data_IF_788800337167
#
_entry.id   IF_788800337167
#
_cell.length_a   1.000
_cell.length_b   1.000
_cell.length_c   1.000
_cell.angle_alpha   90.00
_cell.angle_beta   90.00
_cell.angle_gamma   90.00
#
_symmetry.space_group_name_H-M   'P 1'
#
loop_
_entity.id
_entity.type
_entity.pdbx_description
1 polymer ?
#
# COMPACT_ATOMS: atom_id res chain seq x y z
N UNK A 1 -24.70 14.50 33.35
CA UNK A 1 -24.27 14.08 31.94
C UNK A 1 -23.59 15.50 31.93
N UNK A 2 -21.95 15.21 31.87
CA UNK A 2 -20.81 16.35 31.74
C UNK A 2 -20.92 16.67 29.91
N UNK A 3 -21.78 17.81 29.95
CA UNK A 3 -21.92 18.17 28.53
C UNK A 3 -20.26 17.87 28.07
N UNK A 4 -20.64 17.60 26.59
CA UNK A 4 -19.73 17.34 25.54
C UNK A 4 -19.28 18.79 25.21
N UNK A 5 -18.16 19.11 25.01
CA UNK A 5 -17.61 20.62 24.56
C UNK A 5 -18.06 20.41 23.41
N UNK A 6 -19.48 21.86 22.93
CA UNK A 6 -20.01 22.22 21.72
C UNK A 6 -19.08 21.55 20.34
N UNK A 7 -17.63 22.20 20.47
CA UNK A 7 -16.48 21.61 19.31
C UNK A 7 -16.59 20.19 18.74
N UNK A 8 -17.27 19.51 19.92
CA UNK A 8 -16.99 17.84 19.92
C UNK A 8 -18.41 17.38 19.24
N UNK A 9 -19.15 17.92 19.92
CA UNK A 9 -20.74 17.32 19.64
C UNK A 9 -21.21 17.98 18.34
N UNK A 10 -20.86 19.17 17.69
CA UNK A 10 -21.05 19.64 16.42
C UNK A 10 -20.58 18.48 15.22
N UNK A 11 -19.08 18.16 15.76
CA UNK A 11 -17.97 17.22 14.99
C UNK A 11 -19.16 15.75 14.80
N UNK A 12 -18.85 15.66 16.05
CA UNK A 12 -19.73 14.27 16.13
C UNK A 12 -20.89 13.94 14.94
N UNK A 13 -21.87 15.14 15.33
CA UNK A 13 -23.23 15.24 14.33
C UNK A 13 -22.78 15.55 12.92
N UNK A 14 -21.78 15.63 12.31
CA UNK A 14 -21.39 15.81 11.11
C UNK A 14 -20.79 14.58 11.10
N UNK A 15 -20.08 13.93 11.56
CA UNK A 15 -19.47 12.44 10.73
C UNK A 15 -20.80 11.50 11.03
N UNK A 16 -21.62 11.38 11.79
CA UNK A 16 -22.97 10.59 11.71
C UNK A 16 -23.82 10.04 10.45
N UNK A 17 -23.59 11.33 9.61
CA UNK A 17 -23.96 11.56 8.27
C UNK A 17 -22.85 10.25 7.47
N UNK A 18 -22.01 10.27 7.63
CA UNK A 18 -21.10 9.65 6.88
C UNK A 18 -21.40 7.83 7.06
N UNK A 19 -21.72 7.72 5.74
CA UNK A 19 -22.24 5.82 5.52
C UNK A 19 -21.01 5.14 6.60
N UNK A 20 -21.30 3.86 6.85
CA UNK A 20 -20.90 3.06 7.51
C UNK A 20 -19.80 3.49 8.77
N UNK A 21 -20.00 4.04 9.40
CA UNK A 21 -19.54 4.53 10.36
C UNK A 21 -19.49 4.22 11.85
N UNK A 22 -18.59 3.89 12.79
CA UNK A 22 -18.69 3.28 13.65
C UNK A 22 -18.48 4.18 15.00
N UNK A 23 -19.18 4.00 16.01
CA UNK A 23 -18.94 4.72 17.47
C UNK A 23 -17.23 4.61 17.45
N UNK A 24 -17.02 3.53 17.18
CA UNK A 24 -15.00 3.23 17.52
C UNK A 24 -14.51 4.48 16.27
N UNK A 25 -15.08 4.49 15.42
CA UNK A 25 -13.94 5.18 14.23
C UNK A 25 -14.64 6.57 14.38
N UNK A 26 -15.36 7.19 15.22
CA UNK A 26 -16.04 8.61 16.03
C UNK A 26 -14.82 8.79 17.15
N UNK A 27 -14.59 7.75 17.90
CA UNK A 27 -13.54 7.88 18.83
C UNK A 27 -12.22 8.22 18.52
N UNK A 28 -12.05 7.05 17.65
CA UNK A 28 -10.74 7.81 17.00
C UNK A 28 -10.21 8.96 16.47
N UNK A 29 -11.43 9.24 15.13
CA UNK A 29 -11.49 10.61 15.09
C UNK A 29 -11.27 12.12 15.51
N UNK A 30 -12.42 11.95 16.83
CA UNK A 30 -12.18 13.04 17.70
C UNK A 30 -10.88 13.06 18.69
N UNK A 31 -9.98 11.77 18.44
CA UNK A 31 -9.21 12.32 19.25
C UNK A 31 -7.99 12.72 18.45
N UNK A 32 -8.00 12.34 17.35
CA UNK A 32 -6.71 12.69 15.80
C UNK A 32 -6.81 14.44 16.07
N UNK A 33 -8.55 14.64 15.89
CA UNK A 33 -8.66 15.94 15.73
C UNK A 33 -8.74 16.89 16.86
N UNK A 34 -8.85 16.41 18.25
CA UNK A 34 -9.11 17.44 19.26
C UNK A 34 -8.00 16.76 20.15
N UNK A 35 -7.05 16.05 19.91
CA UNK A 35 -5.82 15.40 21.18
C UNK A 35 -6.74 14.24 21.70
N UNK A 36 -5.50 13.42 22.45
CA UNK A 36 -5.18 12.48 22.91
C UNK A 36 -6.18 12.36 24.21
N UNK A 37 -6.32 13.41 24.68
CA UNK A 37 -6.05 13.21 25.89
C UNK A 37 -8.09 13.73 26.30
N UNK A 38 -8.76 13.53 24.95
CA UNK A 38 -10.38 13.35 25.17
C UNK A 38 -11.20 12.10 25.68
N UNK A 39 -10.63 11.10 25.89
CA UNK A 39 -10.53 10.16 26.33
C UNK A 39 -12.22 9.49 26.25
N UNK A 40 -12.59 9.66 25.37
CA UNK A 40 -14.09 9.31 24.71
C UNK A 40 -14.13 7.95 23.78
N UNK A 41 -14.91 7.23 24.82
CA UNK A 41 -15.34 5.23 24.19
C UNK A 41 -16.71 5.64 23.14
N UNK A 42 -16.44 4.54 21.94
CA UNK A 42 -18.00 3.88 21.66
C UNK A 42 -19.09 4.47 22.39
N UNK A 43 -19.17 3.81 24.01
CA UNK A 43 -20.31 3.79 24.86
C UNK A 43 -20.64 5.39 24.85
N UNK A 44 -19.83 6.13 25.28
CA UNK A 44 -19.71 8.03 25.19
C UNK A 44 -20.47 8.19 24.32
N UNK A 45 -20.30 8.19 23.26
CA UNK A 45 -20.87 8.69 21.85
C UNK A 45 -22.28 8.33 21.85
N UNK A 46 -22.50 6.58 22.02
CA UNK A 46 -23.59 6.27 21.45
C UNK A 46 -24.64 6.71 22.34
N UNK A 47 -24.25 6.96 23.68
CA UNK A 47 -25.35 7.90 24.92
C UNK A 47 -25.68 9.54 24.17
N UNK A 48 -24.48 9.62 23.99
CA UNK A 48 -24.41 11.16 23.77
C UNK A 48 -25.88 11.24 22.47
N UNK A 49 -25.25 10.53 21.56
CA UNK A 49 -26.44 10.56 20.14
C UNK A 49 -27.94 10.26 20.80
N UNK A 50 -27.77 9.53 21.41
CA UNK A 50 -29.22 8.89 21.92
C UNK A 50 -30.07 9.62 22.89
N UNK A 51 -29.34 10.97 23.70
CA UNK A 51 -29.78 12.22 23.80
C UNK A 51 -29.71 12.84 23.19
N UNK A 52 -29.66 13.38 22.08
CA UNK A 52 -29.68 14.77 21.23
C UNK A 52 -30.72 14.85 20.81
N UNK A 53 -31.53 16.28 20.69
CA UNK A 53 -33.24 16.53 20.82
C UNK A 53 -33.65 16.43 19.27
N UNK A 54 -32.44 16.02 18.74
CA UNK A 54 -32.55 15.41 17.28
C UNK A 54 -31.81 13.89 16.62
N UNK A 55 -31.99 13.36 17.74
CA UNK A 55 -31.19 12.15 17.52
C UNK A 55 -31.92 10.76 16.81
N UNK A 56 -32.95 10.52 17.05
CA UNK A 56 -33.83 9.43 16.56
C UNK A 56 -33.46 9.47 14.60
N UNK A 57 -33.78 10.28 13.81
CA UNK A 57 -32.99 10.06 12.96
C UNK A 57 -31.76 9.78 12.42
N UNK A 58 -30.72 10.10 13.47
CA UNK A 58 -29.27 9.64 13.21
C UNK A 58 -29.29 7.87 13.47
N UNK A 59 -30.06 7.90 14.44
CA UNK A 59 -30.22 6.22 14.85
C UNK A 59 -30.52 5.43 13.69
N UNK A 60 -31.78 6.11 13.41
CA UNK A 60 -32.51 5.15 12.25
C UNK A 60 -31.41 5.11 11.05
N UNK A 61 -30.66 6.23 10.61
CA UNK A 61 -29.43 5.98 9.45
C UNK A 61 -28.69 4.45 9.63
N UNK A 62 -27.73 5.33 11.64
CA UNK A 62 -27.31 4.10 11.87
C UNK A 62 -27.39 2.52 11.51
N UNK A 63 -29.14 2.05 11.89
CA UNK A 63 -29.18 1.17 12.09
C UNK A 63 -29.64 0.49 10.73
N UNK A 64 -29.47 1.54 9.53
CA UNK A 64 -29.86 1.10 8.49
C UNK A 64 -28.37 0.58 7.62
N UNK A 65 -27.42 1.54 8.18
CA UNK A 65 -26.30 1.55 7.95
C UNK A 65 -25.68 -0.04 8.03
N UNK A 66 -26.03 -0.52 9.66
CA UNK A 66 -25.72 -1.76 9.72
C UNK A 66 -26.72 -2.82 9.02
N UNK A 67 -27.65 -2.63 9.24
CA UNK A 67 -27.91 -3.82 7.76
C UNK A 67 -27.50 -3.84 6.76
N UNK A 68 -27.31 -2.66 6.10
CA UNK A 68 -26.55 -2.78 4.69
C UNK A 68 -25.35 -3.31 5.10
N UNK A 69 -24.57 -2.92 5.68
CA UNK A 69 -22.92 -3.61 5.98
C UNK A 69 -22.97 -4.77 6.44
N UNK A 70 -24.40 -5.40 7.38
CA UNK A 70 -24.20 -6.95 7.51
C UNK A 70 -24.71 -8.13 5.53
N UNK A 71 -25.39 -7.35 5.16
CA UNK A 71 -25.49 -7.88 3.97
C UNK A 71 -24.28 -7.64 2.79
N UNK A 72 -23.95 -6.67 3.10
CA UNK A 72 -22.27 -6.54 2.13
C UNK A 72 -21.55 -7.82 2.36
N UNK A 73 -21.30 -8.03 3.79
CA UNK A 73 -20.38 -8.93 4.70
C UNK A 73 -20.92 -10.47 3.95
N UNK A 74 -22.08 -10.50 4.21
CA UNK A 74 -22.46 -12.09 3.69
C UNK A 74 -22.06 -12.26 2.06
N UNK A 75 -22.49 -11.26 1.43
CA UNK A 75 -22.51 -11.01 -0.04
C UNK A 75 -21.44 -10.81 -0.88
N UNK A 76 -20.43 -10.49 -0.06
CA UNK A 76 -19.30 -9.91 -1.16
C UNK A 76 -18.53 -10.69 -1.80
N UNK A 77 -18.62 -12.37 -2.16
CA UNK A 77 -18.88 -12.85 -3.07
C UNK A 77 -19.44 -12.94 -4.49
N UNK A 78 -20.58 -12.40 -4.22
CA UNK A 78 -21.48 -12.26 -5.38
C UNK A 78 -21.42 -11.76 -6.95
N UNK A 79 -19.94 -11.71 -6.95
CA UNK A 79 -19.11 -11.46 -8.10
C UNK A 79 -18.67 -10.16 -8.25
N UNK A 80 -18.50 -8.72 -8.91
CA UNK A 80 -18.28 -7.60 -9.28
C UNK A 80 -18.50 -6.51 -8.28
N UNK A 81 -17.99 -5.47 -8.04
CA UNK A 81 -18.47 -4.35 -7.38
C UNK A 81 -19.82 -3.70 -7.51
N UNK A 82 -19.86 -3.76 -9.06
CA UNK A 82 -20.94 -3.14 -9.84
C UNK A 82 -22.60 -4.26 -9.63
N UNK A 83 -22.55 -5.51 -9.61
CA UNK A 83 -23.49 -6.49 -9.14
C UNK A 83 -23.71 -6.97 -7.92
N UNK A 84 -22.72 -6.39 -7.09
CA UNK A 84 -23.07 -6.45 -5.75
C UNK A 84 -23.75 -5.58 -5.44
N UNK A 85 -23.57 -3.84 -5.85
CA UNK A 85 -24.23 -2.58 -5.88
C UNK A 85 -25.33 -2.87 -6.61
N UNK A 86 -25.86 -3.18 -7.59
CA UNK A 86 -27.09 -3.51 -8.33
C UNK A 86 -28.06 -4.38 -6.90
N UNK A 87 -27.67 -5.44 -6.91
CA UNK A 87 -27.70 -6.23 -6.27
C UNK A 87 -28.92 -5.75 -4.54
N UNK A 88 -27.72 -4.61 -4.08
CA UNK A 88 -27.76 -3.79 -3.31
C UNK A 88 -29.11 -2.48 -3.20
N UNK A 89 -28.70 -2.55 -4.72
CA UNK A 89 -29.95 -1.65 -5.10
C UNK A 89 -31.68 -2.03 -5.10
N UNK A 90 -31.21 -3.51 -5.32
CA UNK A 90 -32.91 -4.08 -5.51
C UNK A 90 -33.28 -4.31 -4.11
N UNK A 91 -32.30 -4.70 -2.95
CA UNK A 91 -32.71 -5.29 -1.92
C UNK A 91 -33.23 -4.13 -1.14
N UNK A 92 -32.40 -3.03 -1.59
CA UNK A 92 -32.70 -1.66 0.16
C UNK A 92 -33.26 -0.67 -0.84
N UNK A 93 -33.38 -0.31 -1.91
CA UNK A 93 -33.37 0.81 -3.29
C UNK A 93 -32.45 1.58 -3.03
N UNK A 94 -32.25 2.40 -4.30
CA UNK A 94 -31.20 3.28 -4.89
C UNK A 94 -30.71 4.61 -3.83
N UNK A 95 -31.95 5.07 -3.08
CA UNK A 95 -31.74 5.70 -1.52
C UNK A 95 -30.98 5.72 -0.79
N UNK A 96 -30.83 4.39 -0.88
CA UNK A 96 -30.32 3.56 0.82
C UNK A 96 -29.20 3.03 0.65
N UNK A 97 -28.31 3.28 -0.61
CA UNK A 97 -27.11 2.72 -1.28
C UNK A 97 -26.17 4.06 -1.05
N UNK A 98 -25.38 4.08 -0.66
CA UNK A 98 -23.99 4.44 -0.98
C UNK A 98 -23.39 5.00 -2.13
N UNK A 99 -22.34 5.79 -2.47
CA UNK A 99 -21.92 5.89 -3.38
C UNK A 99 -20.95 4.94 -4.09
N UNK A 100 -20.94 3.76 -5.44
CA UNK A 100 -20.15 3.08 -5.66
C UNK A 100 -18.77 3.16 -4.78
N UNK A 101 -17.94 4.33 -4.86
CA UNK A 101 -16.47 4.33 -4.15
C UNK A 101 -16.86 3.90 -3.10
N UNK A 102 -17.63 4.10 -2.21
CA UNK A 102 -18.28 4.07 -0.49
C UNK A 102 -17.69 3.22 -0.51
N UNK A 103 -18.88 2.55 -0.99
CA UNK A 103 -19.32 0.62 -0.58
C UNK A 103 -17.87 0.02 -1.04
N UNK A 104 -16.77 0.11 -2.53
CA UNK A 104 -15.89 -0.13 -2.46
C UNK A 104 -14.56 0.05 -1.40
N UNK A 105 -14.66 0.98 -0.86
CA UNK A 105 -14.09 1.43 0.44
C UNK A 105 -14.26 -0.26 1.23
N UNK A 106 -15.74 0.15 1.64
CA UNK A 106 -16.22 0.00 3.23
C UNK A 106 -15.91 -1.76 2.68
N UNK A 107 -15.81 -2.53 1.70
CA UNK A 107 -15.83 -3.92 1.42
C UNK A 107 -13.82 -4.06 1.80
N UNK A 108 -13.26 -3.16 0.83
CA UNK A 108 -12.26 -3.13 1.21
C UNK A 108 -11.63 -2.93 2.50
N UNK A 109 -11.74 -2.52 3.58
CA UNK A 109 -11.52 -2.30 4.86
C UNK A 109 -11.81 -4.03 5.49
N UNK A 110 -13.42 -4.31 4.93
CA UNK A 110 -13.71 -5.99 5.35
C UNK A 110 -12.78 -7.08 4.93
N UNK A 111 -11.88 -6.85 4.03
CA UNK A 111 -10.70 -7.57 3.81
C UNK A 111 -11.20 -8.22 2.80
N UNK A 112 -12.04 -7.65 1.87
CA UNK A 112 -12.32 -8.64 0.68
C UNK A 112 -10.93 -8.88 -0.21
N UNK A 113 -10.53 -10.14 -0.14
CA UNK A 113 -9.66 -10.32 -1.12
C UNK A 113 -9.77 -10.15 -2.46
N UNK A 114 -9.44 -9.74 -3.67
CA UNK A 114 -9.48 -8.99 -4.79
C UNK A 114 -10.76 -10.10 -5.57
N UNK A 115 -11.66 -9.33 -6.03
CA UNK A 115 -12.38 -9.60 -7.00
C UNK A 115 -12.35 -10.78 -7.41
N UNK A 116 -13.78 -11.87 -7.19
CA UNK A 116 -14.13 -13.40 -7.76
C UNK A 116 -13.91 -13.68 -8.82
N UNK A 117 -13.73 -12.79 -9.57
CA UNK A 117 -13.71 -12.69 -10.99
C UNK A 117 -12.92 -12.02 -11.99
N UNK A 118 -12.07 -11.62 -11.04
CA UNK A 118 -10.63 -11.19 -12.07
C UNK A 118 -10.40 -12.62 -11.91
N UNK A 119 -10.25 -12.80 -13.32
CA UNK A 119 -9.53 -13.97 -14.11
C UNK A 119 -8.25 -13.05 -14.07
N UNK A 120 -6.82 -13.50 -13.17
CA UNK A 120 -6.06 -12.44 -13.54
C UNK A 120 -5.78 -12.45 -15.61
N UNK A 121 -4.82 -11.37 -15.51
CA UNK A 121 -4.89 -10.98 -17.17
C UNK A 121 -4.59 -12.42 -17.78
N UNK A 122 -3.40 -13.04 -17.21
CA UNK A 122 -2.51 -14.01 -17.79
C UNK A 122 -3.89 -15.68 -17.35
N UNK A 123 -5.00 -15.54 -16.86
CA UNK A 123 -6.03 -16.60 -16.95
C UNK A 123 -6.62 -16.62 -18.30
N UNK A 124 -7.20 -15.21 -18.59
CA UNK A 124 -7.59 -15.45 -19.70
C UNK A 124 -6.49 -14.94 -21.51
N UNK A 125 -5.36 -15.30 -20.92
CA UNK A 125 -4.68 -14.84 -22.07
C UNK A 125 -3.26 -15.57 -21.75
N UNK A 126 -2.89 -17.35 -21.87
CA UNK A 126 -2.17 -18.13 -21.53
C UNK A 126 -1.05 -17.68 -22.19
N UNK A 127 -1.27 -18.08 -23.67
CA UNK A 127 -0.28 -17.68 -24.15
C UNK A 127 0.62 -16.52 -24.11
N UNK A 128 0.25 -15.47 -23.49
CA UNK A 128 1.32 -14.26 -23.29
C UNK A 128 1.84 -14.61 -22.24
N UNK A 129 1.09 -15.43 -21.17
CA UNK A 129 1.92 -15.52 -20.06
C UNK A 129 2.88 -16.68 -20.17
N UNK A 130 2.68 -17.84 -20.88
CA UNK A 130 3.94 -18.53 -21.36
C UNK A 130 5.06 -17.99 -22.23
N UNK A 131 4.63 -17.56 -23.05
CA UNK A 131 6.00 -16.05 -23.86
C UNK A 131 6.75 -15.22 -22.69
N UNK A 132 6.04 -14.69 -21.66
CA UNK A 132 6.51 -13.76 -20.78
C UNK A 132 7.52 -14.68 -19.64
N UNK A 133 7.31 -16.30 -19.60
CA UNK A 133 7.77 -17.25 -19.10
C UNK A 133 9.07 -17.08 -19.61
N UNK A 134 9.49 -17.42 -21.07
CA UNK A 134 10.40 -17.73 -21.59
C UNK A 134 11.62 -16.82 -21.90
N UNK A 135 10.39 -15.62 -22.38
CA UNK A 135 11.58 -14.13 -22.28
C UNK A 135 11.88 -13.06 -21.04
N UNK A 136 11.56 -13.38 -20.50
CA UNK A 136 11.41 -12.78 -19.17
C UNK A 136 13.32 -12.60 -18.20
N UNK A 137 13.87 -13.46 -18.78
CA UNK A 137 15.58 -13.40 -18.51
C UNK A 137 16.34 -13.00 -19.17
N UNK A 138 15.99 -12.48 -20.28
CA UNK A 138 16.79 -12.17 -21.44
C UNK A 138 16.62 -10.27 -21.80
N UNK A 139 14.87 -9.99 -20.91
CA UNK A 139 14.57 -8.42 -21.52
C UNK A 139 14.13 -7.72 -20.16
N UNK A 140 14.36 -6.51 -19.70
CA UNK A 140 13.89 -5.78 -18.77
C UNK A 140 12.56 -5.72 -18.93
N UNK A 141 11.80 -5.53 -18.27
CA UNK A 141 10.79 -5.13 -17.93
C UNK A 141 9.64 -4.30 -19.01
N UNK A 142 10.34 -3.12 -19.01
CA UNK A 142 9.95 -2.06 -19.59
C UNK A 142 10.05 -2.32 -21.43
N UNK A 143 11.29 -3.30 -21.54
CA UNK A 143 11.36 -3.40 -22.89
C UNK A 143 10.38 -5.12 -23.41
N UNK A 144 10.19 -5.50 -22.28
CA UNK A 144 9.07 -7.17 -22.40
C UNK A 144 7.75 -6.33 -22.51
N UNK A 145 7.41 -5.04 -22.31
CA UNK A 145 6.11 -4.41 -22.43
C UNK A 145 5.93 -3.82 -23.81
N UNK A 146 6.76 -3.57 -24.41
CA UNK A 146 6.75 -2.95 -25.79
C UNK A 146 7.42 -4.48 -26.83
N UNK A 147 7.67 -5.16 -26.38
CA UNK A 147 7.71 -6.50 -27.23
C UNK A 147 6.75 -7.33 -27.01
N UNK A 148 6.03 -7.41 -26.15
CA UNK A 148 4.69 -7.68 -25.63
C UNK A 148 3.60 -7.20 -26.86
N UNK A 149 3.82 -5.67 -26.99
CA UNK A 149 2.81 -4.90 -27.84
C UNK A 149 3.11 -5.13 -29.37
N UNK A 150 4.31 -5.31 -29.42
CA UNK A 150 5.01 -5.72 -31.16
C UNK A 150 3.74 -7.05 -31.67
N UNK A 151 4.58 -8.19 -30.49
CA UNK A 151 4.27 -9.65 -30.60
C UNK A 151 2.41 -9.76 -30.59
N UNK A 152 2.13 -9.38 -30.01
CA UNK A 152 0.64 -9.88 -29.82
C UNK A 152 -0.34 -8.40 -29.67
N UNK A 153 0.05 -7.38 -29.96
CA UNK A 153 -0.61 -6.11 -29.69
C UNK A 153 -1.24 -5.57 -28.91
N UNK A 154 -1.83 -4.35 -28.76
CA UNK A 154 -2.17 -3.26 -27.70
C UNK A 154 -3.11 -3.88 -26.59
N UNK A 155 -3.76 -5.01 -27.15
CA UNK A 155 -5.24 -5.86 -26.67
C UNK A 155 -4.61 -6.32 -25.73
N UNK A 156 -3.43 -7.55 -25.95
CA UNK A 156 -3.22 -8.40 -25.24
C UNK A 156 -1.51 -8.12 -24.96
N UNK A 157 -1.51 -6.38 -24.81
CA UNK A 157 -0.56 -5.78 -23.83
C UNK A 157 -0.65 -6.02 -22.21
N UNK A 158 -0.21 -6.61 -21.56
CA UNK A 158 -0.46 -6.44 -19.99
C UNK A 158 0.07 -4.63 -19.96
N UNK A 159 -0.52 -4.06 -18.16
CA UNK A 159 -0.41 -2.62 -17.70
C UNK A 159 0.95 -3.40 -17.20
N UNK A 160 1.71 -2.17 -17.02
CA UNK A 160 2.57 -2.05 -16.55
C UNK A 160 2.98 -3.07 -15.43
N UNK A 161 1.91 -2.59 -14.49
CA UNK A 161 1.92 -3.05 -12.90
C UNK A 161 1.29 -4.31 -12.73
N UNK A 162 0.52 -5.37 -14.01
CA UNK A 162 0.02 -6.24 -14.06
C UNK A 162 1.09 -7.34 -14.33
N UNK A 163 2.10 -6.96 -15.48
CA UNK A 163 3.65 -7.58 -16.06
C UNK A 163 4.04 -7.35 -14.89
N UNK A 164 4.82 -6.33 -13.89
CA UNK A 164 5.46 -6.27 -12.79
C UNK A 164 4.89 -7.33 -11.80
N UNK A 165 3.80 -7.57 -11.23
CA UNK A 165 3.52 -8.22 -10.81
C UNK A 165 3.35 -9.95 -10.75
N UNK A 166 3.19 -10.65 -12.27
CA UNK A 166 3.91 -11.57 -12.74
C UNK A 166 4.90 -11.85 -12.93
N UNK A 167 5.60 -11.19 -13.49
CA UNK A 167 7.05 -11.33 -13.19
C UNK A 167 7.65 -11.40 -11.15
N UNK A 168 7.52 -10.51 -10.53
CA UNK A 168 7.47 -11.07 -9.15
C UNK A 168 7.12 -12.38 -8.81
N UNK A 169 5.72 -12.69 -9.12
CA UNK A 169 5.21 -14.24 -8.49
C UNK A 169 6.03 -15.19 -9.39
N UNK A 170 6.59 -14.91 -10.47
CA UNK A 170 7.06 -16.29 -11.37
C UNK A 170 8.57 -16.09 -10.53
N UNK A 171 9.49 -15.29 -10.49
CA UNK A 171 10.67 -15.19 -9.86
C UNK A 171 10.32 -15.81 -8.54
N UNK A 172 9.55 -16.26 -7.92
CA UNK A 172 9.20 -16.28 -6.32
C UNK A 172 9.85 -15.58 -5.53
N UNK A 173 9.68 -14.01 -6.13
CA UNK A 173 10.53 -12.64 -4.95
C UNK A 173 9.66 -11.77 -5.20
N UNK A 174 9.03 -11.55 -3.37
CA UNK A 174 8.98 -10.35 -3.65
C UNK A 174 9.87 -9.08 -3.77
N UNK A 175 11.05 -9.29 -4.38
CA UNK A 175 11.87 -8.00 -4.74
C UNK A 175 11.25 -7.06 -6.08
N UNK A 176 10.48 -6.44 -5.35
CA UNK A 176 9.92 -5.11 -6.08
C UNK A 176 11.38 -3.85 -6.72
N UNK A 177 11.64 -3.89 -7.60
CA UNK A 177 12.99 -2.71 -8.43
C UNK A 177 11.89 -1.49 -7.89
N UNK A 178 12.43 -0.61 -6.74
CA UNK A 178 12.46 -0.01 -5.95
C UNK A 178 13.71 1.34 -6.32
N UNK A 179 12.60 2.26 -6.10
CA UNK A 179 13.85 3.64 -6.76
C UNK A 179 15.20 3.56 -7.78
N UNK A 180 14.81 2.24 -8.69
CA UNK A 180 15.67 1.81 -9.45
C UNK A 180 16.83 1.30 -9.08
N UNK A 181 16.58 0.72 -7.99
CA UNK A 181 17.61 -0.77 -7.35
C UNK A 181 17.06 -1.85 -7.71
N UNK A 182 17.46 -3.17 -7.58
CA UNK A 182 16.98 -4.23 -7.19
C UNK A 182 17.59 -4.83 -5.61
N UNK A 183 16.32 -4.51 -4.87
CA UNK A 183 16.34 -5.03 -3.78
C UNK A 183 16.20 -6.20 -3.22
N UNK A 184 17.37 -6.60 -3.02
CA UNK A 184 17.04 -8.38 -2.11
C UNK A 184 17.76 -7.95 -0.77
N UNK A 185 17.61 -9.34 0.46
CA UNK A 185 17.38 -9.13 1.24
C UNK A 185 19.43 -9.26 1.68
N UNK A 186 20.33 -9.64 0.42
CA UNK A 186 21.47 -9.23 0.77
C UNK A 186 21.94 -7.85 0.64
N UNK A 187 21.79 -6.93 -0.69
CA UNK A 187 22.56 -5.82 -1.23
C UNK A 187 21.23 -4.95 -0.26
N UNK A 188 20.24 -5.48 0.19
CA UNK A 188 19.65 -4.16 1.26
C UNK A 188 20.30 -4.25 2.89
N UNK A 189 21.07 -5.47 3.13
CA UNK A 189 21.30 -5.59 4.19
C UNK A 189 23.04 -4.81 4.29
N UNK A 190 23.50 -5.43 2.77
CA UNK A 190 24.87 -5.11 2.76
C UNK A 190 25.02 -3.34 2.68
N UNK A 191 24.01 -2.41 1.88
CA UNK A 191 23.91 -0.95 2.25
C UNK A 191 23.58 -0.30 3.11
N UNK A 192 22.42 -1.12 4.23
CA UNK A 192 22.21 -0.29 5.43
C UNK A 192 23.88 -0.54 6.56
N UNK A 193 24.12 -1.70 6.75
CA UNK A 193 25.66 -2.29 6.72
C UNK A 193 26.74 -1.02 6.76
N UNK A 194 27.08 -0.68 5.87
CA UNK A 194 27.94 0.36 4.72
C UNK A 194 27.56 1.85 4.87
N UNK A 195 26.00 2.28 4.88
CA UNK A 195 26.24 3.63 4.99
C UNK A 195 26.48 4.33 5.57
N UNK A 196 26.41 3.79 7.34
CA UNK A 196 27.05 4.69 8.26
C UNK A 196 29.00 5.09 7.85
N UNK A 197 29.05 4.28 7.27
CA UNK A 197 30.75 4.41 6.93
C UNK A 197 31.27 5.29 5.69
N UNK A 198 30.53 5.09 4.81
CA UNK A 198 30.86 5.66 3.69
C UNK A 198 29.94 6.90 2.66
N UNK A 199 30.18 7.56 2.57
CA UNK A 199 29.35 8.86 1.48
C UNK A 199 28.39 7.89 0.64
N UNK A 200 27.49 8.77 0.20
CA UNK A 200 27.04 8.11 -1.23
C UNK A 200 27.48 7.75 -2.26
N UNK A 201 28.49 8.58 -2.91
CA UNK A 201 29.27 7.97 -3.82
C UNK A 201 30.21 6.85 -3.65
N UNK A 202 30.70 6.89 -2.69
CA UNK A 202 31.72 5.85 -2.29
C UNK A 202 30.93 4.94 -1.93
N UNK A 203 29.73 4.40 -1.33
CA UNK A 203 29.14 3.78 -1.27
C UNK A 203 28.27 2.71 -2.29
N UNK A 204 27.87 3.72 -3.02
CA UNK A 204 27.42 3.48 -4.73
C UNK A 204 28.84 2.75 -5.26
N UNK A 205 29.28 3.38 -5.75
CA UNK A 205 30.68 2.87 -6.35
C UNK A 205 31.02 1.30 -5.95
N UNK A 206 31.18 1.13 -4.40
CA UNK A 206 31.84 -0.27 -3.72
C UNK A 206 30.26 -0.96 -3.77
N UNK A 207 29.31 -0.74 -3.63
CA UNK A 207 28.39 -1.87 -4.27
C UNK A 207 27.92 -2.18 -5.21
N UNK A 208 28.31 -1.15 -6.26
CA UNK A 208 28.27 -1.53 -8.06
C UNK A 208 29.13 -2.49 -8.28
N UNK A 209 30.62 -2.95 -7.60
CA UNK A 209 32.02 -3.43 -7.54
C UNK A 209 31.28 -4.37 -6.98
N UNK A 210 30.83 -4.61 -5.87
CA UNK A 210 30.19 -6.05 -5.29
C UNK A 210 29.32 -6.57 -5.93
N UNK A 211 28.39 -6.08 -6.51
CA UNK A 211 26.89 -6.69 -6.65
C UNK A 211 26.64 -6.89 -8.30
N UNK A 212 27.39 -5.94 -9.32
CA UNK A 212 27.44 -5.25 -10.32
C UNK A 212 26.30 -4.04 -10.26
N UNK A 213 26.96 -3.29 -11.55
CA UNK A 213 26.00 -2.31 -11.94
C UNK A 213 24.60 -2.12 -12.25
N UNK A 214 24.05 -3.31 -12.81
CA UNK A 214 22.51 -4.31 -13.10
C UNK A 214 21.73 -4.12 -11.96
N UNK A 215 22.44 -4.44 -10.92
CA UNK A 215 21.91 -5.00 -9.58
C UNK A 215 21.22 -3.86 -8.89
N UNK A 216 22.60 -2.70 -8.76
CA UNK A 216 22.50 -1.43 -7.66
C UNK A 216 22.13 -0.25 -8.54
N UNK A 217 22.28 -0.35 -9.84
CA UNK A 217 21.14 0.57 -10.56
C UNK A 217 22.35 2.00 -10.31
N UNK A 218 21.66 3.15 -10.19
CA UNK A 218 22.01 4.73 -10.09
C UNK A 218 22.17 4.83 -8.45
N UNK A 219 23.29 5.88 -8.26
CA UNK A 219 23.22 7.10 -7.21
C UNK A 219 21.89 7.11 -6.36
N UNK A 220 21.26 8.04 -7.25
CA UNK A 220 19.84 8.50 -6.75
C UNK A 220 19.13 7.41 -6.13
N UNK A 221 19.05 6.29 -7.23
CA UNK A 221 18.36 5.11 -6.72
C UNK A 221 18.42 4.89 -4.87
N UNK A 222 20.11 4.78 -5.24
CA UNK A 222 20.67 4.21 -3.33
C UNK A 222 20.15 5.04 -2.80
N UNK A 223 20.20 6.69 -3.10
CA UNK A 223 20.22 7.39 -1.73
C UNK A 223 18.45 7.37 -1.75
N UNK A 224 17.62 7.52 -2.18
CA UNK A 224 16.35 7.29 -2.14
C UNK A 224 15.92 5.88 -1.25
N UNK A 225 16.80 4.73 -1.83
CA UNK A 225 16.15 3.69 -0.70
C UNK A 225 16.33 3.84 0.92
N UNK A 226 17.95 4.44 0.91
CA UNK A 226 18.47 4.56 2.52
C UNK A 226 17.66 5.26 2.94
N UNK A 227 17.05 6.58 2.72
CA UNK A 227 15.99 7.48 3.02
C UNK A 227 14.56 7.20 3.13
N UNK A 228 13.76 6.15 2.45
CA UNK A 228 13.33 4.84 2.55
C UNK A 228 13.39 3.96 4.33
N UNK A 229 14.18 3.72 4.87
CA UNK A 229 14.50 3.29 5.79
C UNK A 229 14.20 3.46 7.19
N UNK A 230 13.34 4.99 6.92
CA UNK A 230 13.46 5.84 8.47
C UNK A 230 14.03 5.99 9.18
N UNK A 231 15.95 5.58 8.74
CA UNK A 231 17.00 5.83 9.74
C UNK A 231 17.63 7.23 9.49
N UNK A 232 17.88 8.20 9.90
CA UNK A 232 18.87 9.21 9.20
C UNK A 232 20.27 9.06 9.98
N UNK A 233 20.50 8.29 10.15
CA UNK A 233 22.11 7.90 10.48
C UNK A 233 22.58 7.75 9.39
N UNK A 234 21.56 6.85 7.74
CA UNK A 234 21.77 6.28 7.22
C UNK A 234 22.10 7.22 5.44
N UNK A 235 21.53 8.64 5.88
CA UNK A 235 21.97 9.28 4.86
C UNK A 235 22.23 10.72 5.31
N UNK A 236 22.86 10.92 6.69
CA UNK A 236 23.50 11.88 7.40
C UNK A 236 24.81 12.19 6.38
N UNK A 237 24.93 13.53 6.34
CA UNK A 237 26.47 14.15 5.97
C UNK A 237 27.19 13.49 7.02
N UNK A 238 28.44 13.81 6.18
CA UNK A 238 29.86 12.94 6.84
C UNK A 238 30.85 14.26 7.25
N UNK A 239 31.67 14.67 7.60
CA UNK A 239 32.89 15.19 8.11
C UNK A 239 33.75 14.68 6.63
N UNK A 240 35.18 15.11 5.89
CA UNK A 240 36.31 15.00 5.81
C UNK A 240 36.79 13.90 6.39
N UNK A 241 36.88 13.95 8.00
CA UNK A 241 37.70 13.26 8.90
C UNK A 241 37.09 11.72 8.79
N UNK A 242 35.57 12.09 9.07
CA UNK A 242 34.50 10.91 9.51
C UNK A 242 34.64 9.98 8.00
N UNK A 243 35.09 10.54 6.84
CA UNK A 243 34.90 9.96 5.60
C UNK A 243 36.32 9.04 5.08
N UNK A 244 37.09 9.49 5.60
CA UNK A 244 38.75 9.07 5.67
C UNK A 244 38.89 7.47 6.77
N UNK A 245 38.26 7.60 8.28
CA UNK A 245 37.84 6.87 9.34
C UNK A 245 37.49 5.78 8.66
N UNK A 246 35.83 6.24 8.03
CA UNK A 246 35.00 5.46 7.70
C UNK A 246 36.05 4.44 6.15
N UNK A 247 36.58 4.88 5.59
CA UNK A 247 37.28 4.09 4.67
C UNK A 247 38.19 3.43 4.80
N UNK A 248 38.84 3.64 6.05
CA UNK A 248 39.80 2.93 6.49
C UNK A 248 38.85 1.58 7.17
N UNK A 249 38.21 1.54 7.98
CA UNK A 249 37.34 0.86 8.27
C UNK A 249 36.75 -0.08 7.29
N UNK A 250 36.01 0.12 6.47
CA UNK A 250 35.82 -0.44 5.50
C UNK A 250 36.50 -1.01 4.70
N UNK A 251 38.00 -0.68 4.44
CA UNK A 251 39.27 -2.08 3.56
C UNK A 251 39.76 -2.79 4.64
N UNK A 252 39.45 -2.80 6.17
CA UNK A 252 39.97 -3.51 6.99
C UNK A 252 38.97 -4.46 6.76
N UNK A 253 37.62 -4.53 6.22
CA UNK A 253 36.71 -5.75 6.66
C UNK A 253 36.79 -6.33 5.56
N UNK A 254 37.23 -8.02 6.25
CA UNK A 254 37.63 -9.32 4.97
C UNK A 254 37.17 -9.17 4.20
N UNK A 255 37.30 -8.75 2.29
CA UNK A 255 36.02 -9.14 1.48
C UNK A 255 35.91 -10.81 1.03
N UNK A 256 34.17 -10.69 1.43
CA UNK A 256 33.48 -11.58 1.08
C UNK A 256 34.28 -11.96 -0.49
N UNK A 257 34.39 -13.73 -0.54
CA UNK A 257 35.16 -13.50 -1.55
C UNK A 257 33.66 -13.39 -2.76
N UNK A 258 35.01 -12.78 -4.31
CA UNK A 258 33.93 -12.29 -5.45
C UNK A 258 33.57 -13.84 -5.88
N UNK A 259 32.06 -13.78 -6.29
CA UNK A 259 31.33 -14.97 -7.14
C UNK A 259 31.74 -14.49 -8.42
N UNK A 260 32.95 -15.19 -8.98
CA UNK A 260 33.02 -14.70 -10.86
C UNK A 260 31.91 -15.03 -11.31
#
# INVERSE_FOLDING_TARGET
MEKFPKNIADFLLEMITIPFITYSAMAGAVRIKFGRDTNLTAADIATFLGTAKKGAPYLHQLRRDRELADWLRRNQTLGSLDQIRDACVDQFGVSRIPSRSTVAAFLKSEGRKRRLEERDFFSDKPQVAEWLREEYKEHKTVDLRNLCREKFGKELTPSYETLRRFLCRLQGTSRVRRHGIWIDAELSAWLIENAPLLRGADLHTEAVKHFGPDRVGNLSAVRHFLASQQNKNLTRYKSRKQVEEGLKIFRAKPSAPQIK
#
